data_IF_390115545902
#
_entry.id   IF_390115545902
#
_cell.length_a   1.000
_cell.length_b   1.000
_cell.length_c   1.000
_cell.angle_alpha   90.00
_cell.angle_beta   90.00
_cell.angle_gamma   90.00
#
_symmetry.space_group_name_H-M   'P 1'
#
loop_
_entity.id
_entity.type
_entity.pdbx_description
1 polymer ?
#
# COMPACT_ATOMS: atom_id res chain seq x y z
N UNK A 1 -19.28 -7.61 -6.83
CA UNK A 1 -18.25 -6.79 -8.55
C UNK A 1 -17.75 -5.80 -7.51
N UNK A 2 -16.63 -4.97 -6.89
CA UNK A 2 -15.90 -3.99 -6.23
C UNK A 2 -14.75 -3.65 -7.59
N UNK A 3 -15.46 -2.14 -7.79
CA UNK A 3 -14.68 -1.16 -8.89
C UNK A 3 -13.80 -0.17 -8.35
N UNK A 4 -12.79 -0.31 -8.38
CA UNK A 4 -11.32 0.89 -7.77
C UNK A 4 -11.05 2.02 -9.21
N UNK A 5 -11.28 3.46 -9.09
CA UNK A 5 -11.12 4.12 -9.71
C UNK A 5 -9.46 4.87 -9.65
N UNK A 6 -8.68 4.75 -11.12
CA UNK A 6 -7.17 4.95 -11.29
C UNK A 6 -6.57 5.56 -12.49
N UNK A 7 -6.14 7.07 -12.66
CA UNK A 7 -5.88 7.76 -13.56
C UNK A 7 -6.88 7.33 -14.52
N UNK A 8 -8.14 7.82 -14.43
CA UNK A 8 -9.32 7.95 -14.99
C UNK A 8 -10.09 6.30 -15.93
N UNK A 9 -9.43 5.70 -15.10
CA UNK A 9 -9.80 4.01 -15.71
C UNK A 9 -10.51 3.60 -14.44
N UNK A 10 -11.14 2.46 -14.81
CA UNK A 10 -11.81 1.40 -13.68
C UNK A 10 -11.19 -0.04 -13.74
N UNK A 11 -10.79 -0.30 -12.47
CA UNK A 11 -10.14 -1.58 -12.24
C UNK A 11 -11.52 -2.32 -11.91
N UNK A 12 -12.10 -3.43 -12.29
CA UNK A 12 -12.90 -4.34 -12.11
C UNK A 12 -12.23 -5.57 -11.30
N UNK A 13 -13.12 -5.64 -10.19
CA UNK A 13 -12.43 -6.39 -9.17
C UNK A 13 -13.89 -7.87 -8.64
N UNK A 14 -13.99 -8.89 -9.60
CA UNK A 14 -15.10 -9.85 -9.76
C UNK A 14 -15.62 -10.48 -8.58
N UNK A 15 -14.76 -10.28 -7.50
CA UNK A 15 -15.19 -10.77 -5.82
C UNK A 15 -14.02 -9.93 -4.92
N UNK A 16 -14.61 -9.09 -4.16
CA UNK A 16 -13.65 -8.50 -2.75
C UNK A 16 -14.82 -8.81 -1.36
N UNK A 17 -14.35 -9.05 -0.40
CA UNK A 17 -14.87 -8.89 0.92
C UNK A 17 -13.80 -8.74 1.75
N UNK A 18 -14.39 -8.12 2.96
CA UNK A 18 -13.53 -7.86 4.09
C UNK A 18 -12.28 -7.50 3.80
N UNK A 19 -11.63 -6.63 3.16
CA UNK A 19 -10.22 -6.27 2.62
C UNK A 19 -9.66 -7.72 1.75
N UNK A 20 -10.03 -8.27 1.21
CA UNK A 20 -9.36 -9.02 0.25
C UNK A 20 -10.48 -9.20 -0.78
N UNK A 21 -9.74 -9.29 -1.94
CA UNK A 21 -9.48 -9.37 -3.59
C UNK A 21 -9.52 -10.92 -4.21
N UNK A 22 -10.14 -11.32 -4.99
CA UNK A 22 -10.15 -12.33 -5.95
C UNK A 22 -9.97 -12.29 -6.97
N UNK A 23 -8.64 -12.17 -7.97
CA UNK A 23 -8.73 -11.78 -9.13
C UNK A 23 -7.61 -12.78 -10.33
N UNK A 24 -8.37 -12.99 -11.76
CA UNK A 24 -7.50 -14.03 -12.45
C UNK A 24 -6.10 -12.73 -13.15
N UNK A 25 -5.11 -13.95 -13.08
CA UNK A 25 -3.79 -13.22 -13.87
C UNK A 25 -4.09 -12.26 -15.09
N UNK A 26 -5.09 -12.94 -15.91
CA UNK A 26 -4.99 -12.02 -16.68
C UNK A 26 -5.91 -10.91 -17.34
N UNK A 27 -6.39 -10.68 -15.56
CA UNK A 27 -7.14 -9.16 -15.11
C UNK A 27 -6.09 -8.45 -14.51
N UNK A 28 -4.94 -8.81 -14.20
CA UNK A 28 -3.67 -8.08 -13.44
C UNK A 28 -3.31 -7.85 -14.18
N UNK A 29 -2.25 -8.72 -15.72
CA UNK A 29 -1.48 -8.58 -15.78
C UNK A 29 -1.45 -8.79 -17.81
N UNK A 30 -2.33 -9.17 -18.19
CA UNK A 30 -2.63 -9.43 -19.56
C UNK A 30 -3.27 -7.71 -20.18
N UNK A 31 -3.93 -7.41 -19.13
CA UNK A 31 -4.43 -5.50 -19.48
C UNK A 31 -3.64 -4.96 -19.83
N UNK A 32 -3.76 -3.52 -19.91
CA UNK A 32 -2.83 -2.38 -19.86
C UNK A 32 -2.68 -1.73 -18.64
N UNK A 33 -2.47 -2.74 -17.52
CA UNK A 33 -2.87 -1.97 -16.14
C UNK A 33 -0.70 -1.80 -15.36
N UNK A 34 -0.94 -0.26 -14.84
CA UNK A 34 0.21 -0.28 -14.46
C UNK A 34 0.34 -0.07 -12.61
N UNK A 35 1.95 0.37 -12.30
CA UNK A 35 1.90 0.88 -11.14
C UNK A 35 1.03 1.08 -10.53
N UNK A 36 0.24 2.83 -10.77
CA UNK A 36 -0.70 3.38 -10.27
C UNK A 36 -1.73 2.22 -10.09
N UNK A 37 -2.18 1.10 -10.40
CA UNK A 37 -3.67 0.17 -10.64
C UNK A 37 -2.98 -0.62 -9.12
N UNK A 38 -1.91 -1.03 -9.43
CA UNK A 38 -1.08 -2.01 -8.15
C UNK A 38 -1.42 -1.54 -6.53
N UNK A 39 -0.83 -0.01 -6.83
CA UNK A 39 -1.23 0.65 -5.51
C UNK A 39 -2.50 1.04 -5.15
N UNK A 40 -3.44 1.34 -6.37
CA UNK A 40 -4.76 1.44 -6.15
C UNK A 40 -5.46 -0.08 -5.65
N UNK A 41 -4.85 -1.41 -5.25
CA UNK A 41 -5.66 -2.39 -5.47
C UNK A 41 -4.66 -2.91 -4.17
N UNK A 42 -3.65 -2.25 -4.19
CA UNK A 42 -2.42 -2.42 -2.49
C UNK A 42 -3.38 -1.29 -1.28
N UNK A 43 -3.77 -0.47 -1.68
CA UNK A 43 -4.55 0.52 -1.08
C UNK A 43 -6.04 -0.05 -0.47
N UNK A 44 -6.47 -0.67 -1.55
CA UNK A 44 -7.88 -1.26 -1.00
C UNK A 44 -7.91 -2.66 -0.37
N UNK A 45 -6.91 -3.01 -0.72
CA UNK A 45 -7.04 -4.69 0.05
C UNK A 45 -5.84 -5.00 0.89
N UNK A 46 -5.61 -5.69 1.89
CA UNK A 46 -5.09 -6.31 2.91
C UNK A 46 -3.99 -7.38 2.04
N UNK A 47 -5.52 -7.78 1.21
CA UNK A 47 -4.99 -9.31 0.57
C UNK A 47 -5.60 -9.59 -0.29
N UNK A 48 -4.69 -10.36 -1.24
CA UNK A 48 -4.76 -10.42 -2.76
C UNK A 48 -5.05 -11.74 -3.07
N UNK A 49 -5.68 -12.66 -3.90
CA UNK A 49 -5.89 -13.87 -4.36
C UNK A 49 -5.74 -13.94 -5.63
N UNK A 50 -4.94 -14.68 -6.43
CA UNK A 50 -4.59 -14.51 -7.98
C UNK A 50 -4.49 -15.76 -8.72
N UNK A 51 -5.69 -16.04 -9.10
CA UNK A 51 -5.89 -17.39 -9.60
C UNK A 51 -4.97 -17.36 -11.01
N UNK A 52 -4.52 -18.56 -11.55
CA UNK A 52 -4.32 -19.03 -12.95
C UNK A 52 -2.92 -18.38 -13.49
N UNK A 53 -1.94 -18.18 -12.69
CA UNK A 53 -0.40 -17.22 -12.96
C UNK A 53 0.36 -18.56 -14.09
N UNK A 54 0.64 -18.15 -15.25
CA UNK A 54 0.48 -19.15 -16.13
C UNK A 54 2.04 -19.37 -16.06
N UNK A 55 2.44 -19.59 -17.04
CA UNK A 55 4.16 -20.06 -17.49
C UNK A 55 4.38 -18.28 -17.88
N UNK A 56 5.29 -17.89 -17.62
CA UNK A 56 5.69 -16.85 -17.90
C UNK A 56 7.09 -16.99 -19.08
N UNK A 57 7.13 -16.39 -20.15
CA UNK A 57 8.17 -16.30 -21.14
C UNK A 57 8.34 -15.36 -22.17
N UNK A 58 9.63 -15.03 -22.41
CA UNK A 58 10.13 -14.08 -23.76
C UNK A 58 8.71 -13.47 -24.69
N UNK A 59 7.70 -14.29 -24.61
CA UNK A 59 6.53 -13.52 -25.93
C UNK A 59 5.43 -13.00 -24.71
N UNK A 60 5.81 -12.86 -23.35
CA UNK A 60 4.87 -12.52 -22.66
C UNK A 60 5.67 -11.00 -21.57
N UNK A 61 6.66 -10.86 -22.39
CA UNK A 61 7.22 -9.54 -21.87
C UNK A 61 6.95 -8.66 -20.86
N UNK A 62 5.46 -7.73 -21.73
CA UNK A 62 4.85 -7.36 -20.91
C UNK A 62 3.88 -7.79 -19.91
N UNK A 63 3.23 -9.26 -19.95
CA UNK A 63 3.09 -9.54 -18.96
C UNK A 63 3.70 -10.06 -17.40
N UNK A 64 5.41 -10.26 -18.04
CA UNK A 64 6.16 -10.45 -16.82
C UNK A 64 6.73 -9.04 -16.32
N UNK A 65 6.53 -8.76 -16.81
CA UNK A 65 7.30 -7.07 -16.32
C UNK A 65 6.19 -6.27 -15.06
N UNK A 66 4.90 -6.70 -16.23
CA UNK A 66 3.58 -6.71 -14.97
C UNK A 66 3.61 -6.94 -13.76
N UNK A 67 3.71 -8.20 -13.98
CA UNK A 67 4.18 -9.23 -12.92
C UNK A 67 5.32 -8.76 -12.09
N UNK A 68 6.44 -8.68 -12.45
CA UNK A 68 7.39 -7.98 -11.33
C UNK A 68 6.84 -6.83 -10.70
N UNK A 69 6.17 -5.65 -10.86
CA UNK A 69 5.53 -4.35 -10.51
C UNK A 69 4.66 -4.43 -9.79
N UNK A 70 3.58 -5.87 -10.07
CA UNK A 70 2.42 -6.08 -8.91
C UNK A 70 3.15 -6.90 -7.73
N UNK A 71 4.02 -7.51 -7.57
CA UNK A 71 4.68 -8.00 -6.67
C UNK A 71 5.65 -7.60 -6.28
N UNK A 72 6.44 -6.42 -6.40
CA UNK A 72 7.04 -5.06 -5.92
C UNK A 72 5.96 -4.69 -4.73
N UNK A 73 4.72 -4.37 -5.69
CA UNK A 73 3.85 -2.93 -4.83
C UNK A 73 3.50 -3.67 -3.63
N UNK A 74 3.09 -5.25 -3.85
CA UNK A 74 2.16 -5.74 -2.76
C UNK A 74 3.78 -6.31 -1.92
N UNK A 75 4.73 -6.15 -2.07
CA UNK A 75 5.51 -6.85 -1.10
C UNK A 75 5.84 -5.42 -0.12
N UNK A 76 6.06 -4.47 -0.77
CA UNK A 76 5.91 -2.63 -0.45
C UNK A 76 5.23 -2.37 0.43
N UNK A 77 4.15 -2.82 0.51
CA UNK A 77 2.68 -2.24 0.91
C UNK A 77 2.24 -3.48 1.86
N UNK A 78 2.93 -4.64 1.88
CA UNK A 78 2.79 -5.82 2.99
C UNK A 78 1.29 -6.78 2.96
N UNK A 79 0.92 -6.94 1.44
CA UNK A 79 -0.29 -7.22 1.08
C UNK A 79 -0.01 -8.53 1.11
N UNK A 80 -0.37 -9.77 1.62
CA UNK A 80 -0.47 -10.87 1.98
C UNK A 80 -1.08 -11.32 0.54
N UNK A 81 -0.58 -12.10 -0.06
CA UNK A 81 -0.87 -12.98 -1.32
C UNK A 81 -0.81 -14.63 -1.19
N UNK A 82 -2.16 -14.99 -2.30
CA UNK A 82 -2.24 -16.48 -2.07
C UNK A 82 -2.47 -16.06 -3.90
N UNK A 83 -1.88 -17.72 -4.06
CA UNK A 83 -1.95 -17.64 -5.75
C UNK A 83 -1.67 -19.20 -6.08
N UNK A 84 -2.61 -19.11 -7.35
CA UNK A 84 -2.60 -20.74 -8.13
C UNK A 84 -1.51 -20.04 -9.40
N UNK A 85 -0.19 -21.52 -9.26
CA UNK A 85 0.98 -21.03 -10.37
C UNK A 85 1.46 -22.13 -10.76
N UNK A 86 1.38 -21.72 -12.30
CA UNK A 86 1.95 -22.93 -13.00
C UNK A 86 3.29 -23.78 -12.70
N UNK A 87 3.75 -22.67 -12.13
CA UNK A 87 5.31 -23.76 -11.35
C UNK A 87 5.90 -22.80 -9.85
N UNK A 88 6.84 -23.04 -9.24
CA UNK A 88 7.60 -22.56 -8.28
C UNK A 88 8.00 -21.31 -8.14
N UNK A 89 8.48 -20.10 -7.81
CA UNK A 89 8.38 -18.89 -7.81
C UNK A 89 10.11 -18.84 -8.74
N UNK A 90 10.79 -19.80 -8.37
CA UNK A 90 11.86 -19.62 -9.81
C UNK A 90 12.14 -20.39 -10.98
N UNK A 91 10.93 -21.06 -11.33
CA UNK A 91 10.75 -21.70 -12.56
C UNK A 91 9.63 -21.18 -13.33
N UNK A 92 8.57 -20.23 -12.60
CA UNK A 92 7.79 -19.28 -12.90
C UNK A 92 7.98 -18.78 -14.48
N UNK A 93 9.18 -18.68 -14.61
CA UNK A 93 9.99 -17.27 -15.77
C UNK A 93 11.39 -18.05 -16.03
N UNK A 94 11.79 -18.44 -17.07
CA UNK A 94 12.64 -18.79 -17.51
C UNK A 94 13.23 -17.74 -19.00
N UNK A 95 14.06 -17.64 -18.71
CA UNK A 95 14.94 -16.50 -19.96
C UNK A 95 15.36 -17.39 -20.81
N UNK A 96 14.92 -17.58 -22.10
CA UNK A 96 16.22 -18.46 -23.65
C UNK A 96 16.85 -17.10 -23.74
N UNK A 97 17.60 -18.03 -24.14
CA UNK A 97 19.09 -17.67 -24.85
C UNK A 97 19.03 -16.29 -25.60
N UNK A 98 18.81 -15.18 -25.21
CA UNK A 98 18.24 -14.03 -26.15
C UNK A 98 17.33 -13.19 -25.23
N UNK A 99 17.00 -13.31 -24.32
CA UNK A 99 16.70 -12.41 -23.00
C UNK A 99 18.16 -11.42 -23.08
N UNK A 100 17.16 -10.20 -22.34
CA UNK A 100 18.39 -9.19 -21.70
C UNK A 100 18.34 -9.86 -20.55
N UNK A 101 19.80 -9.92 -19.91
CA UNK A 101 20.03 -10.13 -18.76
C UNK A 101 19.70 -9.63 -17.30
N UNK A 102 19.03 -8.63 -17.68
CA UNK A 102 18.57 -7.42 -16.73
C UNK A 102 16.70 -7.94 -16.76
N UNK A 103 16.22 -8.63 -17.38
CA UNK A 103 14.83 -9.50 -17.37
C UNK A 103 14.39 -10.44 -16.18
N UNK A 104 15.83 -11.36 -16.78
CA UNK A 104 16.17 -12.62 -15.69
C UNK A 104 16.29 -12.14 -14.57
N UNK A 105 17.40 -11.18 -14.10
CA UNK A 105 17.88 -10.73 -13.16
C UNK A 105 16.67 -9.87 -12.04
N UNK A 106 15.80 -9.48 -12.52
CA UNK A 106 14.65 -8.79 -12.25
C UNK A 106 13.72 -9.95 -11.80
N UNK A 107 13.51 -10.57 -12.75
CA UNK A 107 12.89 -11.69 -11.94
C UNK A 107 12.94 -12.88 -11.27
N UNK A 108 14.46 -12.71 -11.07
CA UNK A 108 15.19 -13.63 -9.89
C UNK A 108 14.84 -13.11 -8.56
N UNK A 109 14.87 -11.42 -8.16
CA UNK A 109 14.42 -10.71 -6.97
C UNK A 109 13.29 -10.66 -6.77
N UNK A 110 11.59 -10.82 -8.02
CA UNK A 110 10.50 -11.11 -7.79
C UNK A 110 10.76 -12.72 -7.31
N UNK A 111 11.11 -13.40 -7.86
CA UNK A 111 11.38 -15.12 -7.10
C UNK A 111 11.28 -14.64 -5.43
N UNK A 112 12.65 -14.35 -5.33
CA UNK A 112 13.14 -14.17 -4.32
C UNK A 112 12.06 -13.37 -3.01
N UNK A 113 11.48 -12.43 -3.45
CA UNK A 113 9.88 -11.85 -2.60
C UNK A 113 8.97 -12.79 -2.53
N UNK A 114 9.12 -13.50 -3.68
CA UNK A 114 7.60 -14.36 -3.43
C UNK A 114 7.97 -15.73 -2.21
N UNK A 115 9.20 -15.69 -2.36
CA UNK A 115 9.71 -16.79 -1.24
C UNK A 115 9.37 -16.25 -0.03
N UNK A 116 10.13 -14.81 0.03
CA UNK A 116 9.75 -14.14 1.77
C UNK A 116 8.45 -13.99 1.46
N UNK A 117 7.76 -13.73 0.97
CA UNK A 117 6.04 -13.74 1.45
C UNK A 117 5.32 -15.23 1.88
N UNK A 118 6.25 -15.82 1.22
CA UNK A 118 5.75 -17.28 2.55
C UNK A 118 6.09 -17.54 3.58
N UNK A 119 7.07 -16.89 4.10
CA UNK A 119 7.40 -16.90 5.30
C UNK A 119 6.45 -16.14 6.37
N UNK A 120 6.76 -16.73 7.28
CA UNK A 120 5.84 -16.55 8.87
C UNK A 120 6.23 -14.94 9.37
N UNK A 121 7.14 -15.08 9.04
CA UNK A 121 7.60 -13.15 9.42
C UNK A 121 7.06 -12.22 8.83
N UNK A 122 6.76 -12.50 6.99
CA UNK A 122 6.27 -11.67 6.25
C UNK A 122 4.65 -11.46 6.87
N UNK A 123 4.47 -12.76 7.02
CA UNK A 123 2.63 -12.76 7.11
C UNK A 123 2.38 -12.23 8.23
N UNK A 124 3.44 -12.17 9.65
CA UNK A 124 3.09 -11.22 10.74
C UNK A 124 2.80 -9.67 10.32
N UNK A 125 3.64 -9.30 9.92
CA UNK A 125 3.93 -8.09 9.57
C UNK A 125 2.83 -7.06 9.00
N UNK A 126 1.79 -6.33 9.73
CA UNK A 126 1.07 -5.37 9.26
C UNK A 126 0.82 -5.05 8.06
N UNK A 127 -0.32 -4.59 7.29
CA UNK A 127 -0.54 -4.26 6.02
C UNK A 127 -0.18 -2.99 6.20
N UNK A 128 0.73 -2.58 4.80
CA UNK A 128 1.49 -1.12 4.99
C UNK A 128 0.29 -0.48 3.42
N UNK A 129 -0.70 -0.07 3.88
CA UNK A 129 -0.96 0.62 2.69
C UNK A 129 -0.53 2.08 2.55
N UNK A 130 -0.16 2.26 0.75
CA UNK A 130 0.56 3.01 0.33
C UNK A 130 -0.28 4.71 0.47
N UNK A 131 0.35 5.35 0.71
CA UNK A 131 0.37 6.78 1.19
C UNK A 131 -0.51 7.18 0.03
N UNK A 132 -1.98 7.90 0.14
CA UNK A 132 -3.02 8.93 -0.34
C UNK A 132 -1.95 9.58 -1.22
N UNK A 133 -1.97 9.50 -2.63
CA UNK A 133 -1.75 10.81 -3.49
C UNK A 133 -2.48 11.95 -2.70
N UNK A 134 -2.00 12.71 -1.62
CA UNK A 134 -3.15 13.38 -0.42
C UNK A 134 -4.53 14.37 -1.73
N UNK A 135 -4.26 14.39 -3.27
CA UNK A 135 -5.46 15.32 -3.55
C UNK A 135 -5.09 16.48 -3.37
N UNK A 136 -3.72 17.08 -2.38
CA UNK A 136 -3.91 18.39 -1.93
C UNK A 136 -2.64 19.12 -3.36
N UNK A 137 -3.01 19.74 -4.50
CA UNK A 137 -1.62 20.24 -4.75
C UNK A 137 -0.61 20.20 -3.98
N UNK A 138 0.57 20.26 -4.78
CA UNK A 138 1.82 19.70 -4.32
C UNK A 138 1.87 20.60 -3.00
N UNK A 139 1.47 19.55 -1.36
CA UNK A 139 1.95 19.99 -0.27
C UNK A 139 2.66 21.19 0.07
N UNK A 140 2.84 22.53 -0.46
CA UNK A 140 2.74 23.42 0.52
C UNK A 140 2.58 23.24 1.87
N UNK A 141 2.99 22.46 2.38
CA UNK A 141 3.14 22.17 3.95
C UNK A 141 3.05 23.13 4.55
N UNK A 142 2.70 24.19 4.27
CA UNK A 142 2.41 25.48 5.11
C UNK A 142 1.29 25.91 5.88
N UNK A 143 0.25 25.30 4.96
CA UNK A 143 -1.25 25.50 5.55
C UNK A 143 -2.24 23.93 4.91
N UNK A 144 -2.44 23.48 6.08
CA UNK A 144 -3.46 22.74 6.18
C UNK A 144 -4.30 23.37 7.08
N UNK A 145 -5.37 23.57 6.49
CA UNK A 145 -6.78 24.07 6.67
C UNK A 145 -7.42 23.40 7.82
N UNK A 146 -9.10 23.77 8.26
CA UNK A 146 -9.73 22.79 8.73
C UNK A 146 -10.54 21.85 8.11
N UNK A 147 -10.87 22.37 6.47
CA UNK A 147 -11.36 21.77 5.74
C UNK A 147 -10.63 20.85 5.31
N UNK A 148 -9.14 20.11 5.81
CA UNK A 148 -8.33 19.46 5.46
C UNK A 148 -7.88 18.38 6.81
N UNK A 149 -8.35 19.15 7.97
CA UNK A 149 -8.97 18.09 9.12
C UNK A 149 -9.62 17.18 9.07
N UNK A 150 -11.26 16.79 7.97
CA UNK A 150 -12.08 15.99 7.84
C UNK A 150 -11.33 15.23 6.73
N UNK A 151 -10.35 15.67 5.96
CA UNK A 151 -9.52 15.01 4.65
C UNK A 151 -8.75 13.64 5.22
N UNK A 152 -8.56 14.32 6.29
CA UNK A 152 -7.05 13.45 7.02
C UNK A 152 -7.55 12.33 7.37
N UNK A 153 -9.22 13.07 8.71
CA UNK A 153 -9.71 12.35 9.83
C UNK A 153 -10.34 10.79 8.61
N UNK A 154 -11.13 10.80 7.75
CA UNK A 154 -11.77 9.82 7.05
C UNK A 154 -10.53 9.65 6.51
N UNK A 155 -9.78 9.65 6.06
CA UNK A 155 -8.27 8.99 5.53
C UNK A 155 -8.05 7.96 6.70
N UNK A 156 -7.54 8.29 7.44
CA UNK A 156 -6.47 7.42 8.69
C UNK A 156 -7.69 6.88 9.29
N UNK A 157 -8.92 6.54 9.82
CA UNK A 157 -9.54 6.04 10.17
C UNK A 157 -10.44 5.27 8.99
N UNK A 158 -9.30 4.42 8.88
CA UNK A 158 -9.88 3.21 7.86
C UNK A 158 -10.68 1.82 7.43
N UNK A 159 -10.50 1.70 9.26
CA UNK A 159 -11.84 1.27 9.82
C UNK A 159 -12.87 1.07 9.99
N UNK A 160 -13.28 2.58 9.80
CA UNK A 160 -14.01 3.39 10.20
C UNK A 160 -15.03 3.11 11.34
N UNK A 161 -14.08 2.82 12.28
CA UNK A 161 -14.00 2.79 13.98
C UNK A 161 -14.62 4.08 14.77
N UNK A 162 -14.45 4.93 14.44
CA UNK A 162 -14.54 6.51 14.58
C UNK A 162 -13.15 6.73 15.57
N UNK A 163 -12.29 6.35 15.41
CA UNK A 163 -11.11 6.45 16.10
C UNK A 163 -9.75 6.35 15.07
N UNK A 164 -8.34 7.06 15.30
CA UNK A 164 -7.34 6.65 15.29
C UNK A 164 -6.51 5.71 16.05
N UNK A 165 -6.31 4.26 15.89
CA UNK A 165 -5.39 3.63 16.43
C UNK A 165 -3.99 3.88 16.21
N UNK A 166 -3.35 3.34 17.48
CA UNK A 166 -1.83 3.34 17.20
C UNK A 166 -1.51 2.93 15.87
N UNK A 167 -1.82 2.24 15.10
CA UNK A 167 -1.40 1.69 13.90
C UNK A 167 -1.96 2.44 12.29
N UNK A 168 -2.96 3.22 12.90
CA UNK A 168 -3.40 4.42 11.58
C UNK A 168 -2.46 5.87 12.10
N UNK A 169 -1.95 6.23 13.12
CA UNK A 169 -1.88 7.35 13.56
C UNK A 169 0.08 6.95 13.11
N UNK A 170 0.70 5.45 13.30
CA UNK A 170 1.98 5.30 13.09
C UNK A 170 1.53 5.72 11.49
N UNK A 171 0.44 4.99 10.56
CA UNK A 171 1.00 5.71 9.20
C UNK A 171 0.57 7.06 8.37
N UNK A 172 -0.19 7.99 9.43
CA UNK A 172 -0.55 9.28 8.98
C UNK A 172 1.22 9.83 9.70
N UNK A 173 2.05 9.31 10.41
CA UNK A 173 3.01 9.94 10.53
C UNK A 173 4.21 8.98 9.47
N UNK A 174 4.11 7.93 9.34
CA UNK A 174 4.68 7.52 8.49
C UNK A 174 4.69 8.70 7.10
N UNK A 175 3.34 8.74 6.67
CA UNK A 175 2.78 9.73 5.17
C UNK A 175 3.18 10.76 5.50
N UNK A 176 3.32 11.38 6.70
CA UNK A 176 3.65 13.29 6.57
C UNK A 176 5.16 13.31 6.83
N UNK A 177 5.64 12.51 7.29
CA UNK A 177 7.09 11.87 6.84
C UNK A 177 8.19 11.79 5.48
N UNK A 178 7.46 10.90 4.80
CA UNK A 178 7.45 10.55 3.09
C UNK A 178 7.10 11.90 2.46
N UNK A 179 5.89 12.24 2.57
CA UNK A 179 5.84 13.87 2.19
C UNK A 179 7.15 14.61 2.02
N UNK A 180 7.64 15.19 3.35
CA UNK A 180 8.65 15.99 3.91
C UNK A 180 9.93 15.26 3.42
N UNK A 181 10.90 13.78 3.99
CA UNK A 181 11.96 13.91 4.13
C UNK A 181 12.04 12.41 3.35
N UNK A 182 10.80 12.36 2.38
CA UNK A 182 10.86 11.29 1.52
C UNK A 182 11.39 9.62 1.73
N UNK A 183 11.45 9.75 2.98
CA UNK A 183 11.29 8.04 4.03
C UNK A 183 10.36 8.07 5.27
N UNK A 184 9.82 6.80 5.16
CA UNK A 184 8.66 6.31 5.89
C UNK A 184 9.06 5.74 7.50
N UNK A 185 10.10 5.65 7.91
CA UNK A 185 10.61 5.28 8.86
C UNK A 185 10.33 6.18 9.93
N UNK A 186 9.35 5.61 11.01
CA UNK A 186 9.23 6.21 12.34
C UNK A 186 9.07 5.23 13.53
N UNK A 187 10.01 6.06 14.04
CA UNK A 187 10.15 4.58 15.75
C UNK A 187 9.10 4.74 16.39
N UNK A 188 9.17 3.74 17.47
CA UNK A 188 8.00 3.63 18.51
C UNK A 188 7.78 4.84 19.29
N UNK A 189 9.22 5.05 19.57
CA UNK A 189 9.23 6.32 20.55
C UNK A 189 8.29 7.76 20.11
N UNK A 190 8.83 8.03 18.83
CA UNK A 190 8.11 8.92 17.88
C UNK A 190 6.42 9.06 17.69
N UNK A 191 6.00 7.48 17.64
CA UNK A 191 4.70 7.12 17.60
C UNK A 191 3.58 7.32 19.15
N UNK A 192 4.73 7.51 19.97
CA UNK A 192 4.49 6.85 21.49
C UNK A 192 4.32 8.67 21.87
N UNK A 193 5.26 9.68 21.31
CA UNK A 193 4.95 10.92 21.68
C UNK A 193 3.93 11.63 20.84
N UNK A 194 3.87 11.19 19.84
CA UNK A 194 2.43 11.93 19.00
C UNK A 194 1.37 11.66 19.65
N UNK A 195 1.37 10.00 20.25
CA UNK A 195 -0.05 9.85 21.11
C UNK A 195 -0.01 10.72 22.08
N UNK A 196 0.92 10.88 23.02
CA UNK A 196 0.77 11.68 24.20
C UNK A 196 0.31 13.15 24.03
N UNK A 197 0.66 13.88 22.70
CA UNK A 197 0.22 14.85 22.00
C UNK A 197 -1.37 14.98 21.69
N UNK A 198 -1.38 14.51 21.27
CA UNK A 198 -3.18 14.29 20.45
C UNK A 198 -4.46 13.48 21.29
N UNK A 199 -4.00 12.61 22.38
CA UNK A 199 -4.31 11.67 23.04
C UNK A 199 -4.36 12.47 24.13
N UNK A 200 -5.91 13.08 24.35
CA UNK A 200 -5.48 14.24 25.71
C UNK A 200 -6.69 13.68 26.59
N UNK A 201 -7.45 12.99 26.45
CA UNK A 201 -8.35 12.01 27.57
C UNK A 201 -7.06 10.75 28.15
N UNK A 202 -6.27 10.47 27.58
CA UNK A 202 -5.50 9.06 28.04
C UNK A 202 -6.10 7.99 27.69
N UNK A 203 -6.90 7.87 26.96
CA UNK A 203 -8.10 6.61 26.51
C UNK A 203 -7.34 5.49 25.52
N UNK A 204 -6.11 5.90 24.98
CA UNK A 204 -5.26 5.68 24.39
C UNK A 204 -6.01 5.17 22.69
N UNK A 205 -6.45 5.81 22.50
CA UNK A 205 -7.09 6.56 21.35
C UNK A 205 -6.96 7.70 21.02
N UNK A 206 -7.48 8.21 19.62
CA UNK A 206 -7.58 9.95 18.86
C UNK A 206 -8.93 9.78 18.62
N UNK A 207 -9.78 10.79 18.88
CA UNK A 207 -11.06 11.32 18.32
C UNK A 207 -10.98 12.08 17.59
N UNK A 208 -12.50 12.73 16.68
CA UNK A 208 -11.91 13.41 16.22
C UNK A 208 -11.94 14.70 16.58
N UNK A 209 -12.65 14.97 17.55
CA UNK A 209 -12.68 16.18 18.25
C UNK A 209 -11.01 16.57 18.94
N UNK A 210 -10.45 15.29 19.62
CA UNK A 210 -8.92 15.73 20.07
C UNK A 210 -7.68 16.09 18.62
N UNK A 211 -8.20 15.24 17.45
CA UNK A 211 -7.69 15.17 16.67
C UNK A 211 -7.85 16.86 15.86
N UNK A 212 -8.94 17.22 16.25
CA UNK A 212 -9.60 18.67 15.63
C UNK A 212 -9.04 19.71 16.67
N UNK A 213 -9.11 20.17 17.82
CA UNK A 213 -8.76 20.52 18.97
C UNK A 213 -7.20 20.31 18.65
N UNK A 214 -5.84 19.66 18.65
CA UNK A 214 -4.32 19.40 18.61
C UNK A 214 -4.66 20.67 17.09
N UNK A 215 -5.36 20.25 15.63
CA UNK A 215 -4.47 20.89 14.77
C UNK A 215 -4.76 22.29 15.19
N UNK A 216 -6.09 22.85 15.62
CA UNK A 216 -6.52 24.12 15.77
C UNK A 216 -5.45 24.82 17.08
N UNK A 217 -5.02 23.92 18.01
CA UNK A 217 -4.40 24.63 19.22
C UNK A 217 -2.96 24.77 18.68
N UNK A 218 -2.14 23.74 17.88
CA UNK A 218 -0.83 23.85 17.45
C UNK A 218 -0.91 24.79 16.60
N UNK A 219 -1.18 24.31 15.78
CA UNK A 219 -1.35 24.82 14.20
C UNK A 219 0.14 23.89 13.97
N UNK A 220 0.18 22.89 12.17
CA UNK A 220 0.90 22.31 12.36
C UNK A 220 1.99 22.47 12.01
N UNK A 221 2.58 23.39 12.49
CA UNK A 221 4.37 23.46 13.23
C UNK A 221 4.39 22.63 13.97
N UNK A 222 4.26 22.14 14.93
CA UNK A 222 4.45 20.47 15.83
C UNK A 222 5.05 19.53 15.51
N UNK A 223 4.18 19.23 14.04
CA UNK A 223 4.57 17.96 12.90
C UNK A 223 5.96 18.11 12.32
N UNK A 224 7.05 19.00 12.47
CA UNK A 224 8.13 19.18 12.63
C UNK A 224 9.64 18.39 13.30
N UNK A 225 8.74 18.06 14.61
CA UNK A 225 9.67 17.52 15.03
C UNK A 225 9.72 15.67 14.95
#
# INVERSE_FOLDING_TARGET
VKRIMTQGREIRIPQAAGGIAIMDFSALCSLPTGAADFLAISRAFHTLIVKNIPFLSMERLPEVRRMITLIDVLYDHHVKLLCSAAAEPFELFKADRGASQDEAFAFDRTASRLMDMMSDEYKAKPHRPPAPELGLPELQVELITKDHSDLIWNRYDSNGTGFLEVAEIRLLLEDLRYAKQGHRNVSDETVQEAMRLLDADQDGHIRKDEFDSFVERTGYSVWYL
#
